data_IF_621567170744
#
_entry.id   IF_621567170744
#
_cell.length_a   1.000
_cell.length_b   1.000
_cell.length_c   1.000
_cell.angle_alpha   90.00
_cell.angle_beta   90.00
_cell.angle_gamma   90.00
#
_symmetry.space_group_name_H-M   'P 1'
#
loop_
_entity.id
_entity.type
_entity.pdbx_description
1 polymer ?
#
# COMPACT_ATOMS: atom_id res chain seq x y z
N UNK A 1 -7.27 -8.19 -4.13
CA UNK A 1 -7.97 -8.18 -2.54
C UNK A 1 -7.52 -7.31 -1.66
N UNK A 2 -7.60 -6.20 -1.43
CA UNK A 2 -6.79 -5.36 -0.17
C UNK A 2 -7.01 -6.14 1.48
N UNK A 3 -6.49 -6.09 2.26
CA UNK A 3 -6.99 -5.96 3.63
C UNK A 3 -6.88 -4.69 4.22
N UNK A 4 -7.67 -4.03 4.96
CA UNK A 4 -7.48 -2.59 5.49
C UNK A 4 -7.81 -2.68 6.83
N UNK A 5 -6.84 -1.91 7.57
CA UNK A 5 -7.00 -2.19 9.20
C UNK A 5 -6.28 -0.50 9.94
N UNK A 6 -7.01 -0.11 10.49
CA UNK A 6 -6.73 1.13 11.67
C UNK A 6 -5.52 1.00 12.38
N UNK A 7 -4.74 1.47 12.66
CA UNK A 7 -3.54 1.36 14.04
C UNK A 7 -3.88 2.81 14.84
N UNK A 8 -3.53 2.91 15.46
CA UNK A 8 -2.96 3.78 16.71
C UNK A 8 -2.62 5.26 15.60
N UNK A 9 -3.16 6.28 16.26
CA UNK A 9 -2.61 7.40 15.36
C UNK A 9 -3.25 7.66 14.00
N UNK A 10 -4.29 7.33 13.50
CA UNK A 10 -5.42 7.64 12.82
C UNK A 10 -4.60 7.18 11.25
N UNK A 11 -3.58 5.87 11.52
CA UNK A 11 -2.82 5.15 10.62
C UNK A 11 -3.53 4.49 9.94
N UNK A 12 -3.44 3.88 8.42
CA UNK A 12 -4.26 2.76 8.22
C UNK A 12 -3.20 1.78 7.44
N UNK A 13 -3.51 0.86 7.61
CA UNK A 13 -2.83 -0.59 7.50
C UNK A 13 -3.39 -0.75 6.43
N UNK A 14 -2.79 -1.05 4.62
CA UNK A 14 -3.08 -1.15 3.47
C UNK A 14 -2.07 -2.44 3.02
N UNK A 15 -2.61 -3.69 2.94
CA UNK A 15 -1.86 -5.01 2.16
C UNK A 15 -2.08 -5.47 0.95
N UNK A 16 -0.80 -5.25 0.46
CA UNK A 16 -0.97 -5.74 -1.08
C UNK A 16 -0.63 -7.04 -1.41
N UNK A 17 -1.49 -7.62 -1.89
CA UNK A 17 -1.64 -9.35 -2.03
C UNK A 17 -1.56 -9.56 -3.35
N UNK A 18 -0.70 -10.26 -3.74
CA UNK A 18 -0.76 -10.76 -5.47
C UNK A 18 -1.02 -12.09 -5.63
N UNK A 19 -2.44 -12.68 -5.71
CA UNK A 19 -2.83 -13.57 -6.02
C UNK A 19 -2.80 -14.74 -6.34
N UNK A 20 -2.26 -13.91 -8.04
CA UNK A 20 -1.64 -15.47 -8.79
C UNK A 20 -0.94 -16.12 -8.50
N UNK A 21 -0.66 -17.31 -9.15
CA UNK A 21 -0.24 -18.53 -9.23
C UNK A 21 1.74 -17.90 -9.59
N UNK A 22 1.88 -17.54 -10.60
CA UNK A 22 3.27 -17.00 -10.92
C UNK A 22 3.63 -15.63 -11.12
N UNK A 23 4.51 -15.17 -11.52
CA UNK A 23 4.80 -14.01 -12.20
C UNK A 23 5.40 -12.70 -11.24
N UNK A 24 5.04 -11.65 -11.69
CA UNK A 24 5.31 -10.25 -10.84
C UNK A 24 4.02 -9.21 -11.51
N UNK A 25 3.44 -9.13 -10.42
CA UNK A 25 2.83 -7.80 -11.01
C UNK A 25 2.42 -6.39 -10.51
N UNK A 26 1.68 -5.37 -11.33
CA UNK A 26 2.02 -4.36 -11.07
C UNK A 26 0.87 -3.77 -10.25
N UNK A 27 0.61 -3.06 -8.86
CA UNK A 27 -0.36 -2.27 -8.46
C UNK A 27 -0.10 -1.30 -7.78
N UNK A 28 -1.10 -0.52 -7.96
CA UNK A 28 -1.40 1.03 -7.66
C UNK A 28 -2.72 0.71 -6.83
N UNK A 29 -2.36 1.47 -5.39
CA UNK A 29 -3.61 1.54 -4.73
C UNK A 29 -3.74 3.26 -4.82
N UNK A 30 -5.04 3.56 -5.19
CA UNK A 30 -5.69 5.03 -4.80
C UNK A 30 -6.23 4.96 -3.67
N UNK A 31 -5.89 6.17 -3.08
CA UNK A 31 -6.05 6.75 -1.67
C UNK A 31 -7.96 6.76 -1.44
N UNK A 32 -8.68 7.20 -2.70
CA UNK A 32 -10.13 6.87 -3.04
C UNK A 32 -10.19 5.33 -2.52
N UNK A 33 -9.48 4.17 -3.22
CA UNK A 33 -10.28 3.09 -3.08
C UNK A 33 -9.94 2.31 -1.69
N UNK A 34 -9.44 3.20 -0.38
CA UNK A 34 -8.97 2.92 0.87
C UNK A 34 -9.96 3.84 1.62
N UNK A 35 -10.46 4.77 0.96
CA UNK A 35 -11.12 6.10 2.02
C UNK A 35 -11.18 7.37 2.07
N UNK A 36 -10.13 7.39 1.47
CA UNK A 36 -9.52 8.51 1.46
C UNK A 36 -9.63 9.99 0.41
N UNK A 37 -9.51 10.79 0.48
CA UNK A 37 -9.54 11.93 -0.79
C UNK A 37 -8.65 12.26 -1.54
N UNK A 38 -8.74 11.81 -3.14
CA UNK A 38 -8.26 11.83 -4.06
C UNK A 38 -7.11 12.91 -4.14
N UNK A 39 -6.92 13.71 -3.66
CA UNK A 39 -5.67 14.52 -3.33
C UNK A 39 -5.12 14.23 -2.14
N UNK A 40 -5.41 13.48 -0.91
CA UNK A 40 -4.54 12.95 0.03
C UNK A 40 -3.58 12.83 0.13
N UNK A 41 -2.45 13.35 1.04
CA UNK A 41 -1.22 13.78 0.89
C UNK A 41 -0.93 12.05 2.01
N UNK A 42 -0.26 11.15 1.49
CA UNK A 42 0.51 10.01 2.92
C UNK A 42 1.60 9.69 2.54
N UNK A 43 2.23 9.51 3.98
CA UNK A 43 4.32 9.14 3.74
C UNK A 43 3.19 7.68 3.41
N UNK A 44 4.88 6.74 2.83
CA UNK A 44 4.49 5.34 2.34
C UNK A 44 5.48 4.80 2.81
N UNK A 45 5.51 3.77 3.58
CA UNK A 45 6.30 2.68 4.77
C UNK A 45 6.75 1.43 4.13
N UNK A 46 7.17 0.81 3.79
CA UNK A 46 7.54 -0.97 3.69
C UNK A 46 7.80 -0.86 5.79
N UNK A 47 7.09 -1.67 6.37
CA UNK A 47 6.87 -2.38 7.36
C UNK A 47 8.09 -3.54 7.65
N UNK A 48 8.38 -4.43 6.38
CA UNK A 48 8.93 -5.70 6.52
C UNK A 48 10.59 -4.95 6.16
N UNK A 49 10.47 -3.72 4.93
CA UNK A 49 12.22 -3.22 5.10
C UNK A 49 12.24 -2.45 6.08
N UNK A 50 11.31 -2.10 7.12
CA UNK A 50 11.51 -1.03 8.00
C UNK A 50 11.85 0.11 7.43
N UNK A 51 11.60 0.68 6.32
CA UNK A 51 12.11 1.57 5.48
C UNK A 51 11.06 2.86 4.78
N UNK A 52 11.43 4.08 4.90
CA UNK A 52 10.60 4.94 3.99
C UNK A 52 10.47 5.28 3.15
N UNK A 53 9.40 5.27 2.00
CA UNK A 53 9.20 5.20 0.60
C UNK A 53 9.09 6.15 -0.01
N UNK A 54 8.26 7.60 1.24
CA UNK A 54 8.53 8.62 1.05
C UNK A 54 7.28 9.06 0.96
N UNK A 55 6.84 10.64 0.57
CA UNK A 55 5.63 11.31 0.52
C UNK A 55 4.86 10.82 -0.84
N UNK A 56 3.50 10.41 -1.40
CA UNK A 56 2.41 10.12 -2.49
C UNK A 56 1.27 10.62 -2.35
N UNK A 57 0.96 11.46 -3.64
CA UNK A 57 0.04 11.95 -3.61
C UNK A 57 -1.56 10.97 -4.68
N UNK A 58 -2.65 11.32 -3.99
CA UNK A 58 -3.50 10.50 -4.69
C UNK A 58 -3.44 9.31 -4.70
N UNK A 59 -1.87 8.36 -5.03
CA UNK A 59 -1.65 6.65 -4.85
C UNK A 59 -0.39 6.56 -4.83
N UNK A 60 -0.18 5.34 -4.83
CA UNK A 60 0.94 4.62 -4.49
C UNK A 60 1.18 3.42 -5.47
N UNK A 61 2.17 3.45 -6.58
CA UNK A 61 2.49 2.01 -7.11
C UNK A 61 3.95 1.33 -6.89
N UNK A 62 3.28 0.07 -6.81
CA UNK A 62 4.64 -1.02 -6.34
C UNK A 62 4.46 -1.95 -8.03
N UNK A 63 5.52 -1.58 -8.72
CA UNK A 63 6.06 -2.38 -10.05
C UNK A 63 6.10 -3.81 -9.89
N UNK A 64 6.95 -4.39 -9.19
CA UNK A 64 7.24 -5.48 -9.02
C UNK A 64 6.65 -6.10 -7.42
N UNK A 65 5.83 -6.59 -7.64
CA UNK A 65 5.10 -7.64 -6.88
C UNK A 65 5.46 -8.80 -6.83
N UNK A 66 6.13 -9.74 -6.51
CA UNK A 66 5.89 -11.06 -6.69
C UNK A 66 5.07 -12.22 -5.75
N UNK A 67 4.64 -13.12 -6.68
CA UNK A 67 3.49 -14.08 -6.13
C UNK A 67 3.68 -13.87 -4.20
N UNK A 68 2.66 -13.69 -3.53
CA UNK A 68 2.50 -13.94 -2.25
C UNK A 68 3.20 -12.45 -1.18
N UNK A 69 3.59 -11.93 -2.19
CA UNK A 69 4.17 -11.02 -1.39
C UNK A 69 2.94 -9.67 -0.52
N UNK A 70 3.38 -8.69 0.50
CA UNK A 70 2.67 -8.72 1.01
C UNK A 70 3.67 -7.11 1.45
N UNK A 71 2.92 -5.84 0.93
CA UNK A 71 3.25 -4.28 1.70
C UNK A 71 1.99 -3.93 2.88
N UNK A 72 2.59 -3.52 3.64
CA UNK A 72 2.31 -2.50 4.37
C UNK A 72 2.24 -1.00 4.02
N UNK A 73 1.46 -0.10 4.23
CA UNK A 73 1.03 1.31 4.22
C UNK A 73 0.91 2.07 5.42
N UNK A 74 1.86 3.05 5.99
CA UNK A 74 1.85 3.84 7.23
C UNK A 74 1.42 5.31 6.56
N UNK A 75 0.49 5.84 7.26
CA UNK A 75 0.30 7.75 7.25
C UNK A 75 0.69 8.43 8.43
#
# INVERSE_FOLDING_TARGET
MDMNGQLPDGLQAVILLNRGNFGCETITVKWSDIGFPVDHSAVVRDLWARKDLGACIGSYTLLKIDYHATIMLKN
#
